data_IF_151605556637
#
_entry.id   IF_151605556637
#
_cell.length_a   1.000
_cell.length_b   1.000
_cell.length_c   1.000
_cell.angle_alpha   90.00
_cell.angle_beta   90.00
_cell.angle_gamma   90.00
#
_symmetry.space_group_name_H-M   'P 1'
#
loop_
_entity.id
_entity.type
_entity.pdbx_description
1 polymer ?
#
# COMPACT_ATOMS: atom_id res chain seq x y z
N UNK A 1 -20.45 -31.35 -4.44
CA UNK A 1 -22.14 -31.79 -4.52
C UNK A 1 -22.13 -30.84 -5.83
N UNK A 2 -22.70 -31.24 -6.62
CA UNK A 2 -23.17 -30.96 -7.58
C UNK A 2 -24.28 -30.40 -7.81
N UNK A 3 -24.19 -28.94 -8.11
CA UNK A 3 -25.39 -28.38 -8.53
C UNK A 3 -25.86 -28.01 -9.56
N UNK A 4 -26.87 -29.04 -9.90
CA UNK A 4 -27.30 -28.68 -11.32
C UNK A 4 -28.15 -27.22 -11.26
N UNK A 5 -27.06 -26.62 -12.33
CA UNK A 5 -27.45 -25.72 -12.99
C UNK A 5 -28.48 -25.83 -14.12
N UNK A 6 -29.85 -24.97 -14.44
CA UNK A 6 -30.88 -24.97 -15.30
C UNK A 6 -30.11 -24.88 -16.36
N UNK A 7 -30.59 -26.05 -17.39
CA UNK A 7 -30.02 -25.08 -19.08
C UNK A 7 -30.81 -24.07 -19.42
N UNK A 8 -30.02 -22.83 -19.43
CA UNK A 8 -31.27 -21.81 -20.07
C UNK A 8 -30.77 -21.66 -21.50
N UNK A 9 -31.86 -21.27 -22.23
CA UNK A 9 -31.76 -21.29 -23.72
C UNK A 9 -31.01 -20.99 -24.56
N UNK A 10 -30.32 -19.85 -24.27
CA UNK A 10 -28.93 -19.20 -24.34
C UNK A 10 -28.45 -18.71 -23.32
N UNK A 11 -27.35 -19.51 -23.35
CA UNK A 11 -25.57 -19.27 -22.41
C UNK A 11 -24.77 -18.19 -22.79
N UNK A 12 -25.39 -17.10 -22.38
CA UNK A 12 -23.99 -16.17 -23.42
C UNK A 12 -22.65 -16.72 -22.83
N UNK A 13 -22.08 -17.39 -23.06
CA UNK A 13 -20.75 -18.10 -23.37
C UNK A 13 -20.21 -16.27 -24.18
N UNK A 14 -19.40 -15.61 -23.24
CA UNK A 14 -19.06 -14.43 -23.92
C UNK A 14 -18.08 -14.93 -25.04
N UNK A 15 -18.41 -14.86 -26.19
CA UNK A 15 -18.09 -14.98 -27.42
C UNK A 15 -16.52 -13.95 -27.50
N UNK A 16 -16.14 -13.47 -26.53
CA UNK A 16 -14.77 -12.80 -25.74
C UNK A 16 -13.83 -13.60 -25.78
N UNK A 17 -14.32 -15.12 -25.52
CA UNK A 17 -13.41 -16.03 -24.93
C UNK A 17 -12.95 -16.91 -26.84
N UNK A 18 -13.97 -16.82 -28.00
CA UNK A 18 -13.79 -17.37 -29.35
C UNK A 18 -12.90 -16.42 -30.20
N UNK A 19 -12.75 -14.79 -29.79
CA UNK A 19 -12.32 -13.91 -30.50
C UNK A 19 -10.58 -14.41 -30.37
N UNK A 20 -10.35 -15.80 -30.68
CA UNK A 20 -8.91 -15.97 -30.71
C UNK A 20 -8.44 -15.40 -31.85
N UNK A 21 -7.87 -14.09 -31.85
CA UNK A 21 -7.01 -13.48 -33.06
C UNK A 21 -5.27 -14.44 -33.54
N UNK A 22 -5.33 -15.09 -34.89
CA UNK A 22 -4.01 -15.54 -35.26
C UNK A 22 -3.44 -15.03 -35.02
N UNK A 23 -2.99 -14.47 -33.49
CA UNK A 23 -1.79 -14.11 -33.35
C UNK A 23 -1.45 -14.08 -31.97
N UNK A 24 -0.57 -14.97 -32.04
CA UNK A 24 0.19 -15.45 -30.73
C UNK A 24 0.67 -14.50 -29.80
N UNK A 25 0.04 -13.81 -28.59
CA UNK A 25 0.33 -12.49 -28.03
C UNK A 25 1.76 -12.70 -28.17
N UNK A 26 2.18 -11.02 -28.14
CA UNK A 26 3.54 -11.31 -28.12
C UNK A 26 4.02 -11.65 -26.56
N UNK A 27 5.37 -11.93 -26.68
CA UNK A 27 5.69 -12.47 -25.78
C UNK A 27 5.85 -11.12 -24.49
N UNK A 28 5.91 -11.33 -23.11
CA UNK A 28 5.85 -10.50 -22.61
C UNK A 28 7.43 -9.56 -22.45
N UNK A 29 6.81 -8.18 -22.35
CA UNK A 29 8.18 -7.44 -22.41
C UNK A 29 9.04 -7.81 -21.37
N UNK A 30 10.32 -7.76 -21.40
CA UNK A 30 11.19 -8.66 -20.56
C UNK A 30 11.84 -7.13 -19.79
N UNK A 31 11.22 -6.78 -18.17
CA UNK A 31 12.23 -5.32 -17.95
C UNK A 31 13.48 -5.24 -17.93
N UNK A 32 13.63 -4.14 -18.67
CA UNK A 32 15.23 -3.75 -19.16
C UNK A 32 15.99 -3.54 -17.22
N UNK A 33 17.08 -3.67 -17.26
CA UNK A 33 18.01 -3.09 -16.09
C UNK A 33 17.54 -1.57 -15.81
N UNK A 34 17.31 -0.87 -16.96
CA UNK A 34 17.23 0.89 -16.27
C UNK A 34 16.14 1.27 -15.97
N UNK A 35 14.80 0.01 -16.14
CA UNK A 35 13.31 -0.16 -15.51
C UNK A 35 13.65 -0.78 -13.82
N UNK A 36 14.40 -1.63 -13.97
CA UNK A 36 14.63 -2.25 -12.46
C UNK A 36 15.16 -1.26 -11.58
N UNK A 37 16.10 -0.66 -12.28
CA UNK A 37 17.13 0.74 -11.54
C UNK A 37 16.34 1.63 -11.01
N UNK A 38 15.73 2.03 -12.13
CA UNK A 38 14.44 3.24 -11.73
C UNK A 38 13.41 2.75 -10.76
N UNK A 39 12.86 2.06 -10.82
CA UNK A 39 11.73 1.50 -9.96
C UNK A 39 12.44 1.83 -8.22
N UNK A 40 13.56 0.98 -8.20
CA UNK A 40 14.28 0.67 -7.27
C UNK A 40 14.73 2.29 -6.55
N UNK A 41 15.26 3.05 -7.46
CA UNK A 41 15.75 4.39 -6.55
C UNK A 41 14.54 5.13 -6.50
N UNK A 42 13.26 5.16 -7.26
CA UNK A 42 12.00 5.46 -6.87
C UNK A 42 11.71 5.17 -5.39
N UNK A 43 11.83 3.51 -5.17
CA UNK A 43 10.99 2.94 -3.88
C UNK A 43 12.42 3.43 -2.81
N UNK A 44 13.96 3.62 -3.00
CA UNK A 44 14.74 3.77 -2.07
C UNK A 44 14.20 5.54 -1.40
N UNK A 45 13.89 6.15 -2.91
CA UNK A 45 13.67 8.07 -2.21
C UNK A 45 12.67 7.85 -1.09
N UNK A 46 11.63 7.70 -1.32
CA UNK A 46 10.31 7.06 -0.63
C UNK A 46 10.70 6.58 0.47
N UNK A 47 11.44 5.64 0.79
CA UNK A 47 11.51 4.68 2.11
C UNK A 47 12.69 5.76 2.98
N UNK A 48 13.61 6.26 2.47
CA UNK A 48 14.54 7.51 3.09
C UNK A 48 13.39 8.54 3.28
N UNK A 49 12.90 8.98 2.83
CA UNK A 49 11.92 10.07 3.03
C UNK A 49 11.00 10.06 4.22
N UNK A 50 10.61 8.58 4.34
CA UNK A 50 9.27 8.37 5.42
C UNK A 50 10.38 8.42 6.96
N UNK A 51 11.73 7.93 6.44
CA UNK A 51 12.56 7.34 7.57
C UNK A 51 12.56 8.22 8.02
N UNK A 52 13.31 9.63 7.16
CA UNK A 52 13.81 10.83 7.96
C UNK A 52 12.63 11.89 8.51
N UNK A 53 11.51 11.51 8.21
CA UNK A 53 9.51 12.20 8.47
C UNK A 53 9.78 11.55 10.31
N UNK A 54 9.87 10.20 10.21
CA UNK A 54 9.87 9.37 11.57
C UNK A 54 10.94 10.20 12.36
N UNK A 55 12.26 9.84 12.20
CA UNK A 55 13.24 10.62 12.88
C UNK A 55 13.46 11.72 13.37
N UNK A 56 13.14 12.54 12.64
CA UNK A 56 12.41 14.16 12.79
C UNK A 56 11.25 14.43 13.52
N UNK A 57 10.08 13.71 13.74
CA UNK A 57 9.28 13.57 14.20
C UNK A 57 9.44 13.20 16.01
N UNK A 58 9.99 12.04 16.40
CA UNK A 58 9.91 11.02 17.44
C UNK A 58 10.32 12.02 18.19
N UNK A 59 11.34 13.51 18.34
CA UNK A 59 11.26 14.22 19.80
C UNK A 59 9.91 15.13 19.86
N UNK A 60 9.25 15.27 19.00
CA UNK A 60 7.72 15.18 19.01
C UNK A 60 6.68 14.67 19.54
N UNK A 61 7.03 13.55 19.63
CA UNK A 61 6.25 12.37 20.19
C UNK A 61 7.41 11.70 21.67
N UNK A 62 8.49 12.33 22.05
CA UNK A 62 9.26 12.31 23.41
C UNK A 62 8.63 13.49 24.06
N UNK A 63 7.30 12.65 25.42
CA UNK A 63 7.62 13.47 26.51
C UNK A 63 8.48 13.88 27.47
N UNK A 64 9.20 14.55 26.86
CA UNK A 64 10.70 14.89 27.50
C UNK A 64 10.37 16.60 28.13
N UNK A 65 10.04 16.49 29.64
CA UNK A 65 9.77 17.52 30.11
C UNK A 65 8.80 18.66 30.13
N UNK A 66 7.67 18.22 29.93
CA UNK A 66 6.48 18.91 30.76
C UNK A 66 7.45 19.57 31.70
N UNK A 67 7.60 20.59 31.97
CA UNK A 67 7.64 21.38 33.56
C UNK A 67 6.67 20.50 34.34
N UNK A 68 6.95 19.91 35.48
CA UNK A 68 5.99 19.49 36.13
C UNK A 68 5.51 20.81 36.87
N UNK A 69 4.16 21.34 36.10
CA UNK A 69 3.62 22.16 36.15
C UNK A 69 2.52 21.63 37.47
N UNK A 70 3.40 21.41 38.68
CA UNK A 70 2.85 20.91 40.10
C UNK A 70 1.88 22.18 40.28
N UNK A 71 0.27 22.01 40.54
CA UNK A 71 -0.18 22.63 41.27
C UNK A 71 -0.14 23.29 42.68
N UNK A 72 0.27 24.39 42.61
CA UNK A 72 0.61 24.74 43.85
C UNK A 72 -0.04 24.04 44.83
N UNK A 73 0.10 23.47 46.27
CA UNK A 73 -0.53 23.13 47.01
C UNK A 73 -1.35 24.10 47.94
N UNK A 74 -2.36 24.14 47.64
CA UNK A 74 -3.12 25.36 47.83
C UNK A 74 -4.54 24.93 48.52
N UNK A 75 -4.68 23.59 48.90
CA UNK A 75 -6.15 23.38 50.12
C UNK A 75 -5.85 22.32 51.07
N UNK A 76 -4.44 22.82 52.03
CA UNK A 76 -4.34 22.07 53.43
C UNK A 76 -4.31 22.74 54.47
N UNK A 77 -5.37 23.77 54.55
CA UNK A 77 -5.26 24.98 55.48
C UNK A 77 -6.76 25.31 55.71
N UNK A 78 -7.37 24.35 56.21
CA UNK A 78 -8.58 24.83 57.37
C UNK A 78 -9.44 23.59 57.72
#
# INVERSE_FOLDING_TARGET
MSRRGESVPFAFIAEADRFRSNVTPPPAARRTFREAAGGALVGLTVVAGLVGSVLLGLPALSEDQSPSNKPPAAAEGR
#
